data_IF_068006976275
#
_entry.id   IF_068006976275
#
_cell.length_a   1.000
_cell.length_b   1.000
_cell.length_c   1.000
_cell.angle_alpha   90.00
_cell.angle_beta   90.00
_cell.angle_gamma   90.00
#
_symmetry.space_group_name_H-M   'P 1'
#
loop_
_entity.id
_entity.type
_entity.pdbx_description
1 polymer ?
#
# COMPACT_ATOMS: atom_id res chain seq x y z
N UNK A 1 19.46 8.09 -18.12
CA UNK A 1 19.04 8.98 -16.52
C UNK A 1 18.04 8.01 -15.83
N UNK A 2 18.20 7.63 -14.46
CA UNK A 2 17.17 6.84 -13.63
C UNK A 2 16.09 7.53 -13.88
N UNK A 3 14.47 6.80 -13.91
CA UNK A 3 13.05 7.58 -13.79
C UNK A 3 13.12 8.17 -11.82
N UNK A 4 12.70 9.14 -11.95
CA UNK A 4 12.13 9.64 -10.48
C UNK A 4 11.22 8.80 -10.07
N UNK A 5 11.28 8.53 -8.73
CA UNK A 5 10.74 7.63 -8.12
C UNK A 5 9.74 8.51 -7.06
N UNK A 6 8.60 8.17 -7.33
CA UNK A 6 7.91 9.07 -6.30
C UNK A 6 6.90 8.34 -5.31
N UNK A 7 7.65 9.18 -4.11
CA UNK A 7 6.77 8.61 -2.57
C UNK A 7 6.30 9.49 -2.58
N UNK A 8 4.47 8.64 -1.61
CA UNK A 8 3.45 9.20 -1.15
C UNK A 8 3.23 8.75 0.44
N UNK A 9 2.23 9.33 0.82
CA UNK A 9 1.93 8.91 2.50
C UNK A 9 0.17 9.09 2.34
N UNK A 10 -0.40 8.61 2.66
CA UNK A 10 -1.87 8.26 2.81
C UNK A 10 -2.23 7.87 4.21
N UNK A 11 -2.96 9.11 5.03
CA UNK A 11 -3.16 8.43 6.26
C UNK A 11 -5.19 8.56 6.62
N UNK A 12 -5.20 6.65 6.17
CA UNK A 12 -6.70 6.73 6.50
C UNK A 12 -6.92 5.01 7.05
N UNK A 13 -7.72 4.68 7.68
CA UNK A 13 -7.97 3.54 8.03
C UNK A 13 -8.24 2.38 7.04
N UNK A 14 -7.31 1.24 6.51
CA UNK A 14 -8.01 0.41 6.04
C UNK A 14 -8.91 -1.04 6.09
N UNK A 15 -9.71 -0.65 6.87
CA UNK A 15 -10.78 -1.16 7.50
C UNK A 15 -12.03 -1.79 6.81
N UNK A 16 -12.11 -1.12 5.77
CA UNK A 16 -13.83 -1.25 5.00
C UNK A 16 -12.89 -2.06 3.49
N UNK A 17 -13.75 -3.37 3.44
CA UNK A 17 -13.68 -3.89 2.15
C UNK A 17 -13.45 -2.99 0.54
N UNK A 18 -12.57 -3.14 -0.36
CA UNK A 18 -12.68 -2.56 -1.49
C UNK A 18 -11.78 -1.08 -1.37
N UNK A 19 -11.32 -0.64 -0.15
CA UNK A 19 -10.19 -0.07 0.19
C UNK A 19 -8.98 0.31 -0.26
N UNK A 20 -8.62 -0.87 -1.13
CA UNK A 20 -7.02 -1.52 -1.52
C UNK A 20 -7.23 -0.93 -3.07
N UNK A 21 -8.43 -1.12 -3.52
CA UNK A 21 -8.86 -0.53 -4.64
C UNK A 21 -8.64 0.36 -5.18
N UNK A 22 -9.68 1.74 -4.04
CA UNK A 22 -9.31 3.02 -4.15
C UNK A 22 -7.67 3.45 -4.27
N UNK A 23 -7.33 2.86 -3.25
CA UNK A 23 -5.37 3.29 -3.13
C UNK A 23 -5.05 2.82 -4.37
N UNK A 24 -5.25 2.02 -5.25
CA UNK A 24 -4.62 1.39 -6.64
C UNK A 24 -4.72 2.67 -7.54
N UNK A 25 -6.45 2.92 -7.65
CA UNK A 25 -6.54 3.58 -8.58
C UNK A 25 -5.91 5.06 -8.25
N UNK A 26 -6.08 5.48 -7.25
CA UNK A 26 -5.17 6.74 -7.21
C UNK A 26 -3.83 6.92 -7.42
N UNK A 27 -3.40 5.78 -6.87
CA UNK A 27 -1.49 5.21 -7.27
C UNK A 27 -1.68 5.47 -8.48
N UNK A 28 -2.17 5.10 -10.05
CA UNK A 28 -2.23 5.17 -10.90
C UNK A 28 -2.73 6.78 -11.54
N UNK A 29 -3.68 6.97 -10.70
CA UNK A 29 -4.43 8.10 -11.23
C UNK A 29 -2.82 9.42 -10.78
N UNK A 30 -2.16 9.23 -9.58
CA UNK A 30 -0.85 10.15 -9.17
C UNK A 30 0.33 9.95 -10.28
N UNK A 31 0.50 8.56 -10.74
CA UNK A 31 1.74 7.85 -10.93
C UNK A 31 2.79 8.08 -9.48
N UNK A 32 2.20 7.20 -8.59
CA UNK A 32 2.99 7.31 -7.64
C UNK A 32 3.51 5.72 -7.50
N UNK A 33 4.72 5.82 -7.49
CA UNK A 33 5.47 4.73 -7.58
C UNK A 33 5.37 3.46 -6.11
N UNK A 34 5.69 4.29 -4.78
CA UNK A 34 5.48 3.96 -3.49
C UNK A 34 4.28 4.50 -2.58
N UNK A 35 3.71 3.94 -2.10
CA UNK A 35 2.29 4.74 -0.99
C UNK A 35 2.85 3.77 -0.08
N UNK A 36 3.31 5.08 1.32
CA UNK A 36 2.96 4.45 2.97
C UNK A 36 1.89 5.10 3.20
N UNK A 37 1.00 3.75 4.37
CA UNK A 37 -0.09 3.58 4.86
C UNK A 37 -0.15 3.59 6.46
N UNK A 38 -1.06 4.54 6.69
CA UNK A 38 -1.10 4.19 8.38
C UNK A 38 -2.15 3.73 8.13
N UNK A 39 -2.80 2.80 10.12
CA UNK A 39 -3.66 2.44 10.12
C UNK A 39 -4.28 1.62 9.41
N UNK A 40 -3.40 0.25 8.72
CA UNK A 40 -3.46 -1.11 8.49
C UNK A 40 -3.94 -1.89 8.95
N UNK A 41 -5.49 -2.62 9.04
CA UNK A 41 -5.94 -3.55 9.89
C UNK A 41 -6.21 -4.44 9.47
N UNK A 42 -5.26 -5.22 8.59
CA UNK A 42 -5.36 -6.77 8.06
C UNK A 42 -5.52 -7.93 8.81
N UNK A 43 -5.97 -8.69 9.11
CA UNK A 43 -6.21 -9.65 10.34
C UNK A 43 -4.82 -10.94 9.21
N UNK A 44 -4.07 -11.27 9.65
CA UNK A 44 -2.94 -12.28 9.23
C UNK A 44 -2.03 -11.16 8.51
N UNK A 45 -0.87 -10.92 9.29
CA UNK A 45 0.58 -10.69 9.11
C UNK A 45 1.00 -11.22 8.03
N UNK A 46 1.34 -10.77 6.72
CA UNK A 46 1.38 -10.89 5.62
C UNK A 46 1.76 -10.16 4.43
N UNK A 47 3.29 -9.75 3.50
CA UNK A 47 2.80 -9.33 2.25
C UNK A 47 2.12 -10.42 1.33
N UNK A 48 1.49 -9.06 0.46
CA UNK A 48 0.91 -10.11 -0.57
C UNK A 48 0.56 -9.43 -1.95
N UNK A 49 0.60 -10.25 -3.10
CA UNK A 49 0.09 -9.36 -4.05
C UNK A 49 -1.18 -8.72 -4.49
N UNK A 50 -1.36 -8.15 -4.89
CA UNK A 50 -2.81 -7.58 -5.65
C UNK A 50 -2.55 -6.78 -6.98
N UNK A 51 -2.58 -7.81 -7.83
CA UNK A 51 -2.36 -7.90 -9.08
C UNK A 51 -0.65 -7.00 -9.46
N UNK A 52 -0.93 -5.33 -10.09
CA UNK A 52 0.10 -4.90 -9.72
C UNK A 52 1.10 -4.47 -8.82
N UNK A 53 -0.14 -4.78 -7.83
CA UNK A 53 0.62 -4.10 -6.64
C UNK A 53 1.34 -5.06 -5.41
N UNK A 54 2.48 -4.73 -5.00
CA UNK A 54 2.72 -5.36 -3.98
C UNK A 54 2.26 -4.76 -2.56
N UNK A 55 1.25 -5.56 -1.39
CA UNK A 55 0.94 -5.04 -0.29
C UNK A 55 1.96 -5.62 0.90
N UNK A 56 2.69 -4.77 1.97
CA UNK A 56 4.10 -5.43 2.68
C UNK A 56 3.12 -4.54 4.12
N UNK A 57 3.06 -5.67 4.80
CA UNK A 57 2.40 -5.07 5.79
C UNK A 57 3.10 -5.26 7.25
N UNK A 58 3.47 -4.08 8.59
CA UNK A 58 4.22 -4.47 9.81
C UNK A 58 3.81 -5.79 10.13
N UNK A 59 2.92 -6.48 10.19
CA UNK A 59 2.24 -7.40 10.63
C UNK A 59 1.81 -7.17 12.31
N UNK A 60 0.74 -6.24 12.88
CA UNK A 60 0.46 -5.83 14.06
C UNK A 60 -0.39 -6.96 14.12
N UNK A 61 -0.57 -7.90 14.75
CA UNK A 61 -1.55 -8.82 15.43
C UNK A 61 -2.71 -8.33 16.50
N UNK A 62 -3.68 -7.15 16.16
CA UNK A 62 -4.25 -6.86 17.14
C UNK A 62 -5.11 -4.86 16.65
N UNK A 63 -4.97 -5.27 15.48
CA UNK A 63 -6.01 -4.54 14.60
C UNK A 63 -5.99 -2.93 15.08
N UNK A 64 -5.11 -2.29 15.71
CA UNK A 64 -4.48 -1.01 16.00
C UNK A 64 -3.02 -0.71 15.34
N UNK A 65 -3.14 0.73 15.04
CA UNK A 65 -1.58 1.07 14.60
C UNK A 65 -0.67 0.29 13.62
N UNK A 66 -1.37 -0.58 12.90
CA UNK A 66 -0.61 -1.15 11.49
C UNK A 66 -0.15 -0.19 10.90
N UNK A 67 0.72 -0.54 9.63
CA UNK A 67 1.53 0.40 8.39
C UNK A 67 1.79 -0.64 7.71
N UNK A 68 1.29 0.21 6.20
CA UNK A 68 1.83 -0.92 5.43
C UNK A 68 2.00 -0.19 4.05
N UNK A 69 3.26 -0.34 3.19
CA UNK A 69 3.97 -0.11 2.12
C UNK A 69 2.92 -0.72 0.75
N UNK A 70 2.51 -0.04 0.04
CA UNK A 70 1.54 -0.28 -1.32
C UNK A 70 2.47 0.29 -2.28
N UNK A 71 3.25 -1.11 -3.32
CA UNK A 71 4.39 -0.86 -4.16
C UNK A 71 4.33 -0.92 -5.64
N UNK A 72 4.24 -0.49 -6.33
CA UNK A 72 3.60 -0.57 -7.33
C UNK A 72 5.33 -1.87 -8.53
N UNK A 73 4.39 -2.77 -8.87
CA UNK A 73 5.57 -3.87 -10.07
C UNK A 73 6.12 -2.82 -10.96
N UNK A 74 6.01 -1.93 -11.40
CA UNK A 74 6.90 -1.44 -12.00
C UNK A 74 8.18 -1.05 -11.93
N UNK A 75 8.03 -0.73 -10.76
CA UNK A 75 9.38 -0.49 -9.91
C UNK A 75 9.92 -1.43 -8.71
N UNK A 76 9.71 -2.15 -8.53
CA UNK A 76 10.08 -3.55 -8.31
C UNK A 76 10.88 -4.52 -9.72
N UNK A 77 10.36 -4.49 -10.60
CA UNK A 77 11.07 -5.53 -12.03
C UNK A 77 11.78 -3.83 -12.86
#
# INVERSE_FOLDING_TARGET
>A
MRKPCKIGTWIRTLLTPGKVEEVKMEMKRLNIDILGMSEVLWEGSGDYWSEDYKLIDSGVNQGANGTALVLNKSWIE
#
